data_IF_688326454967
#
_entry.id   IF_688326454967
#
_cell.length_a   1.000
_cell.length_b   1.000
_cell.length_c   1.000
_cell.angle_alpha   90.00
_cell.angle_beta   90.00
_cell.angle_gamma   90.00
#
_symmetry.space_group_name_H-M   'P 1'
#
loop_
_entity.id
_entity.type
_entity.pdbx_description
1 polymer ?
#
# COMPACT_ATOMS: atom_id res chain seq x y z
N UNK A 1 30.26 0.98 10.16
CA UNK A 1 29.96 2.25 11.04
C UNK A 1 29.25 1.62 12.62
N UNK A 2 30.40 1.83 13.69
CA UNK A 2 29.84 1.18 14.84
C UNK A 2 28.90 1.28 15.29
N UNK A 3 28.71 -0.14 15.92
CA UNK A 3 27.09 -0.45 15.80
C UNK A 3 26.75 0.96 17.76
N UNK A 4 27.60 0.35 18.48
CA UNK A 4 27.51 1.76 19.74
C UNK A 4 28.11 2.42 19.76
N UNK A 5 27.74 3.43 19.84
CA UNK A 5 28.16 5.35 19.96
C UNK A 5 27.95 5.80 21.45
N UNK A 6 26.98 5.66 21.97
CA UNK A 6 26.47 6.35 23.11
C UNK A 6 25.42 5.54 23.81
N UNK A 7 24.07 6.28 24.21
CA UNK A 7 22.84 5.34 24.96
C UNK A 7 21.96 4.86 23.64
N UNK A 8 21.22 3.95 24.07
CA UNK A 8 20.30 3.31 23.15
C UNK A 8 19.92 4.04 22.41
N UNK A 9 19.35 4.93 23.10
CA UNK A 9 18.13 5.94 21.60
C UNK A 9 18.92 6.84 20.51
N UNK A 10 20.13 7.44 20.94
CA UNK A 10 21.39 7.61 20.19
C UNK A 10 21.74 6.94 19.44
N UNK A 11 22.18 5.56 19.41
CA UNK A 11 22.64 4.26 18.75
C UNK A 11 21.32 4.24 17.72
N UNK A 12 19.81 3.93 17.85
CA UNK A 12 18.56 3.78 17.48
C UNK A 12 18.33 5.16 16.27
N UNK A 13 18.60 6.10 16.72
CA UNK A 13 18.32 7.06 16.26
C UNK A 13 19.34 7.30 15.11
N UNK A 14 20.75 6.79 14.89
CA UNK A 14 21.75 7.17 14.30
C UNK A 14 21.29 5.99 13.06
N UNK A 15 21.21 5.03 13.65
CA UNK A 15 21.01 3.28 12.32
C UNK A 15 19.23 4.05 11.61
N UNK A 16 18.45 4.40 12.35
CA UNK A 16 17.14 5.24 11.52
C UNK A 16 17.61 5.81 10.83
N UNK A 17 18.47 6.91 10.93
CA UNK A 17 18.82 8.25 9.57
C UNK A 17 19.22 7.69 8.79
N UNK A 18 20.32 6.38 9.25
CA UNK A 18 21.34 5.74 8.23
C UNK A 18 20.21 4.88 6.88
N UNK A 19 19.33 4.32 7.31
CA UNK A 19 18.50 2.85 6.64
C UNK A 19 17.40 4.22 5.95
N UNK A 20 17.22 5.36 6.86
CA UNK A 20 16.26 5.94 5.98
C UNK A 20 17.19 6.60 4.89
N UNK A 21 18.71 7.10 4.69
CA UNK A 21 18.83 7.77 3.77
C UNK A 21 19.19 6.63 2.66
N UNK A 22 19.30 5.05 3.41
CA UNK A 22 19.30 3.99 2.34
C UNK A 22 18.05 3.78 1.57
N UNK A 23 16.85 4.10 2.08
CA UNK A 23 15.46 3.98 0.81
C UNK A 23 15.74 4.34 -0.45
N UNK A 24 17.15 5.17 -0.62
CA UNK A 24 17.23 5.86 -1.83
C UNK A 24 18.37 5.01 -3.04
N UNK A 25 18.75 3.63 -2.25
CA UNK A 25 19.45 2.89 -3.19
C UNK A 25 18.68 1.70 -3.05
N UNK A 26 17.52 1.35 -2.59
CA UNK A 26 16.60 0.77 -2.62
C UNK A 26 15.27 0.78 -3.96
N UNK A 27 15.06 0.33 -4.79
CA UNK A 27 13.72 0.11 -5.55
C UNK A 27 12.66 -0.21 -5.06
N UNK A 28 12.23 0.42 -3.77
CA UNK A 28 11.04 0.11 -2.67
C UNK A 28 9.71 1.60 -3.17
N UNK A 29 8.58 1.15 -3.75
CA UNK A 29 7.85 2.08 -3.72
C UNK A 29 7.49 3.02 -2.21
N UNK A 30 7.11 4.61 -2.93
CA UNK A 30 7.04 5.28 -1.74
C UNK A 30 5.73 4.81 -0.68
N UNK A 31 5.03 3.59 -1.06
CA UNK A 31 3.78 2.97 -0.25
C UNK A 31 4.35 2.34 0.58
N UNK A 32 5.40 1.32 0.53
CA UNK A 32 7.01 0.54 1.07
C UNK A 32 7.26 1.43 1.72
N UNK A 33 8.07 2.48 1.40
CA UNK A 33 8.90 3.94 2.45
C UNK A 33 8.24 4.16 3.54
N UNK A 34 7.01 4.49 3.16
CA UNK A 34 6.10 5.74 3.64
C UNK A 34 5.64 4.71 5.18
N UNK A 35 5.46 3.20 4.87
CA UNK A 35 5.00 2.24 5.97
C UNK A 35 6.36 1.83 7.11
N UNK A 36 7.63 1.61 6.07
CA UNK A 36 8.23 1.09 6.77
C UNK A 36 8.65 2.42 7.86
N UNK A 37 8.69 3.47 7.43
CA UNK A 37 9.28 5.10 7.79
C UNK A 37 8.09 4.75 9.10
N UNK A 38 6.94 4.60 8.94
CA UNK A 38 5.85 4.57 9.88
C UNK A 38 6.15 4.06 10.77
N UNK A 39 6.18 2.20 11.06
CA UNK A 39 6.75 1.69 11.40
C UNK A 39 7.87 1.50 12.64
N UNK A 40 9.04 1.98 11.99
CA UNK A 40 9.95 2.10 12.54
C UNK A 40 9.98 3.53 13.45
N UNK A 41 9.26 4.87 13.50
CA UNK A 41 8.82 5.53 13.99
C UNK A 41 8.11 5.09 15.10
N UNK A 42 7.62 4.38 14.67
CA UNK A 42 6.33 3.66 15.77
C UNK A 42 7.79 2.58 17.13
N UNK A 43 8.36 2.05 16.05
CA UNK A 43 8.70 1.52 17.17
C UNK A 43 10.15 2.45 17.84
N UNK A 44 10.87 3.56 17.65
CA UNK A 44 11.38 4.97 18.33
C UNK A 44 10.89 4.95 19.43
N UNK A 45 9.24 5.72 19.05
CA UNK A 45 8.34 6.14 20.22
C UNK A 45 8.11 4.85 21.43
N UNK A 46 8.07 3.81 21.48
CA UNK A 46 7.91 2.70 21.75
C UNK A 46 9.12 2.09 22.84
N UNK A 47 10.52 2.55 22.00
CA UNK A 47 11.97 2.42 22.70
C UNK A 47 12.07 3.39 23.43
N UNK A 48 11.86 4.69 23.55
CA UNK A 48 11.70 6.29 24.30
C UNK A 48 11.07 5.96 25.76
N UNK A 49 10.40 4.99 25.63
CA UNK A 49 9.43 5.02 26.57
C UNK A 49 9.64 3.66 27.53
N UNK A 50 10.17 2.71 26.51
CA UNK A 50 10.95 1.66 27.31
C UNK A 50 11.89 0.94 27.09
N UNK A 51 13.01 1.59 26.96
CA UNK A 51 14.49 1.32 26.96
C UNK A 51 15.13 1.51 28.31
N UNK A 52 14.68 1.72 28.89
CA UNK A 52 15.47 2.27 30.15
C UNK A 52 16.75 1.27 30.70
N UNK A 53 17.74 1.58 30.76
CA UNK A 53 19.04 0.81 31.24
C UNK A 53 19.05 -0.48 30.50
N UNK A 54 18.93 -0.25 29.07
CA UNK A 54 18.76 -1.18 28.16
C UNK A 54 20.43 -0.99 26.97
N UNK A 55 21.26 -1.45 26.82
CA UNK A 55 22.32 -1.38 25.46
C UNK A 55 21.50 -2.23 24.71
N UNK A 56 21.73 -1.33 23.03
CA UNK A 56 21.43 -1.25 21.73
C UNK A 56 21.72 -2.68 21.44
N UNK A 57 23.01 -3.41 21.69
CA UNK A 57 22.88 -4.70 21.44
C UNK A 57 21.74 -5.21 22.06
N UNK A 58 21.50 -5.03 22.93
CA UNK A 58 20.30 -6.45 23.77
C UNK A 58 19.15 -6.50 23.59
N UNK A 59 18.72 -5.55 22.49
CA UNK A 59 17.55 -6.59 21.46
C UNK A 59 17.71 -7.66 20.75
N UNK A 60 16.31 -8.11 21.85
CA UNK A 60 15.96 -9.78 21.35
C UNK A 60 14.60 -9.43 20.71
N UNK A 61 14.17 -10.56 20.17
CA UNK A 61 12.87 -10.95 20.14
C UNK A 61 11.74 -10.56 21.03
N UNK A 62 12.36 -10.81 22.38
CA UNK A 62 10.63 -10.41 23.48
C UNK A 62 11.01 -9.23 23.40
N UNK A 63 12.12 -8.24 22.84
CA UNK A 63 11.77 -6.38 22.81
C UNK A 63 10.71 -6.06 22.02
N UNK A 64 11.07 -7.01 20.78
CA UNK A 64 9.83 -6.46 19.39
C UNK A 64 8.57 -7.26 19.47
N UNK A 65 8.45 -8.20 20.62
CA UNK A 65 7.52 -9.02 20.77
C UNK A 65 5.87 -8.03 21.68
N UNK A 66 7.01 -7.35 22.82
CA UNK A 66 6.63 -6.30 23.85
C UNK A 66 5.98 -5.15 23.07
N UNK A 67 7.08 -4.07 22.00
CA UNK A 67 6.90 -3.26 20.89
C UNK A 67 5.12 -3.66 20.20
N UNK A 68 4.99 -5.31 19.73
CA UNK A 68 3.83 -5.40 19.19
C UNK A 68 2.97 -5.31 19.95
N UNK A 69 2.94 -5.49 21.43
CA UNK A 69 2.05 -5.56 22.83
C UNK A 69 1.73 -4.51 23.07
N UNK A 70 2.53 -3.33 23.10
CA UNK A 70 2.37 -2.16 23.58
C UNK A 70 1.25 -1.02 22.12
N UNK A 71 1.73 -1.69 20.94
CA UNK A 71 0.82 -1.25 20.04
C UNK A 71 -0.83 -1.33 19.85
N UNK A 72 -1.03 -2.92 20.57
CA UNK A 72 -2.70 -3.30 20.72
C UNK A 72 -3.03 -2.47 21.94
N UNK A 73 -2.32 -2.22 22.77
CA UNK A 73 -2.66 -1.52 24.21
C UNK A 73 -3.08 -0.07 23.72
N UNK A 74 -1.92 0.59 23.03
CA UNK A 74 -2.14 2.17 22.41
C UNK A 74 -3.23 2.23 21.18
N UNK A 75 -3.52 0.89 20.86
CA UNK A 75 -4.69 1.27 19.57
C UNK A 75 -6.01 1.94 20.17
N UNK A 76 -6.89 2.78 19.94
CA UNK A 76 -8.05 3.62 20.32
C UNK A 76 -9.13 2.32 20.73
N UNK A 77 -9.55 1.58 20.62
CA UNK A 77 -10.31 0.27 20.57
C UNK A 77 -9.88 -0.51 21.48
N UNK A 78 -8.82 -0.94 22.13
CA UNK A 78 -7.87 -1.86 22.24
C UNK A 78 -8.05 -2.83 21.02
N UNK A 79 -7.85 -2.68 20.18
CA UNK A 79 -8.56 -3.90 19.61
C UNK A 79 -7.12 -4.72 18.66
N UNK A 80 -6.66 -6.05 18.82
CA UNK A 80 -5.51 -6.64 18.56
C UNK A 80 -5.62 -6.83 17.10
N UNK A 81 -4.24 -6.44 17.01
CA UNK A 81 -3.38 -6.40 15.38
C UNK A 81 -3.47 -7.22 14.71
N UNK A 82 -4.39 -7.56 13.78
CA UNK A 82 -4.18 -8.22 12.88
C UNK A 82 -2.99 -9.13 12.51
N UNK A 83 -2.82 -10.50 11.80
CA UNK A 83 -2.12 -11.41 12.72
C UNK A 83 -0.90 -10.76 10.42
N UNK A 84 -1.81 -10.31 9.97
CA UNK A 84 -0.91 -9.48 8.78
C UNK A 84 -0.40 -8.01 9.11
N UNK A 85 -1.25 -7.42 9.34
CA UNK A 85 -0.38 -6.23 10.13
C UNK A 85 0.71 -6.70 10.97
N UNK A 86 0.30 -7.82 11.63
CA UNK A 86 2.04 -8.01 12.52
C UNK A 86 3.05 -8.36 11.87
N UNK A 87 2.77 -9.51 10.56
CA UNK A 87 3.69 -9.45 9.66
C UNK A 87 4.26 -8.87 8.93
N UNK A 88 3.52 -7.77 8.56
CA UNK A 88 4.34 -6.48 8.12
C UNK A 88 5.17 -5.39 8.83
N UNK A 89 4.67 -5.17 10.24
CA UNK A 89 5.61 -4.81 10.84
C UNK A 89 6.45 -5.72 11.06
N UNK A 90 7.06 -7.09 11.45
CA UNK A 90 7.95 -7.47 11.66
C UNK A 90 8.72 -7.44 10.16
N UNK A 91 8.33 -7.66 9.06
CA UNK A 91 8.77 -7.33 7.83
C UNK A 91 9.72 -5.81 7.82
N UNK A 92 9.21 -4.86 8.23
CA UNK A 92 10.24 -3.82 8.25
C UNK A 92 10.88 -3.59 9.03
N UNK A 93 10.63 -4.24 10.66
CA UNK A 93 11.76 -4.67 11.50
C UNK A 93 13.08 -5.20 11.55
N UNK A 94 12.61 -6.15 10.74
CA UNK A 94 13.64 -7.23 10.13
C UNK A 94 14.47 -6.80 9.28
N UNK A 95 14.07 -5.71 8.39
CA UNK A 95 14.56 -5.08 6.99
C UNK A 95 15.60 -3.99 7.72
N UNK A 96 15.13 -3.55 8.62
CA UNK A 96 15.76 -2.83 9.00
C UNK A 96 17.49 -3.16 9.98
N UNK A 97 17.07 -4.34 10.93
CA UNK A 97 18.26 -5.10 11.67
C UNK A 97 18.84 -5.76 10.57
N UNK A 98 18.60 -5.97 9.47
CA UNK A 98 19.46 -7.08 8.56
C UNK A 98 20.43 -5.84 7.77
N UNK A 99 19.57 -4.49 7.20
CA UNK A 99 20.77 -3.08 7.26
C UNK A 99 21.93 -2.86 8.07
N UNK A 100 21.14 -3.28 9.67
CA UNK A 100 22.14 -2.86 10.79
C UNK A 100 23.37 -4.00 10.37
N UNK A 101 22.87 -5.26 10.30
CA UNK A 101 24.11 -6.44 10.20
C UNK A 101 24.86 -6.35 9.36
N UNK A 102 24.47 -5.84 7.75
CA UNK A 102 25.50 -5.74 6.76
C UNK A 102 26.11 -4.34 7.13
N UNK A 103 25.84 -3.77 7.96
CA UNK A 103 26.79 -2.25 7.48
C UNK A 103 27.38 -1.82 9.16
N UNK A 104 27.36 -3.02 10.15
CA UNK A 104 28.11 -2.55 11.62
C UNK A 104 29.55 -2.78 11.33
N UNK A 105 30.41 -1.91 12.06
CA UNK A 105 31.64 -2.73 12.31
C UNK A 105 31.85 -3.69 13.42
N UNK A 106 31.06 -3.69 14.19
CA UNK A 106 31.18 -4.87 15.51
C UNK A 106 31.16 -6.05 15.23
N UNK A 107 30.73 -6.69 13.98
CA UNK A 107 30.57 -7.93 14.09
C UNK A 107 29.56 -8.26 14.78
N UNK A 108 28.59 -7.70 14.90
CA UNK A 108 27.53 -8.17 16.14
C UNK A 108 26.50 -8.65 14.94
N UNK A 109 25.75 -9.57 15.44
CA UNK A 109 24.21 -10.05 14.41
C UNK A 109 23.07 -9.92 15.27
N UNK A 110 21.99 -9.22 14.88
CA UNK A 110 20.65 -9.28 15.49
C UNK A 110 20.21 -10.39 14.63
N UNK A 111 19.60 -11.54 15.62
CA UNK A 111 18.79 -12.75 15.02
C UNK A 111 17.36 -12.88 16.02
N UNK A 112 16.22 -12.57 15.20
CA UNK A 112 15.02 -12.49 15.76
C UNK A 112 14.24 -14.20 15.23
N UNK A 113 13.69 -14.71 16.15
CA UNK A 113 13.16 -16.10 16.00
C UNK A 113 11.20 -15.66 16.37
N UNK A 114 10.64 -15.35 14.98
CA UNK A 114 9.29 -15.10 14.78
C UNK A 114 7.98 -16.29 14.42
N UNK A 115 8.84 -17.86 14.97
CA UNK A 115 8.30 -18.90 14.20
C UNK A 115 6.76 -19.09 14.94
N UNK A 116 6.62 -18.55 16.45
CA UNK A 116 5.47 -18.83 16.89
C UNK A 116 4.37 -17.80 16.18
N UNK A 117 4.89 -16.79 15.81
CA UNK A 117 3.89 -16.09 14.47
C UNK A 117 3.48 -16.61 13.59
N UNK A 118 3.79 -17.76 12.60
CA UNK A 118 4.28 -17.88 11.55
C UNK A 118 3.40 -18.82 11.45
N UNK A 119 2.47 -19.63 12.60
CA UNK A 119 2.11 -20.59 12.91
C UNK A 119 0.76 -20.38 11.83
N UNK A 120 0.89 -21.18 10.60
CA UNK A 120 -0.39 -20.93 9.18
C UNK A 120 -1.59 -21.54 9.77
N UNK A 121 -2.41 -20.57 10.27
CA UNK A 121 -3.91 -20.96 10.89
C UNK A 121 -3.69 -21.32 9.29
N UNK A 122 -4.71 -22.25 8.56
CA UNK A 122 -5.54 -22.92 7.42
C UNK A 122 -6.37 -21.51 7.23
N UNK A 123 -5.78 -21.35 6.05
CA UNK A 123 -7.07 -19.96 5.18
C UNK A 123 -8.02 -20.63 5.25
N UNK A 124 -8.71 -19.98 6.26
CA UNK A 124 -10.35 -19.86 6.01
C UNK A 124 -10.76 -19.37 4.74
N UNK A 125 -11.21 -19.88 3.78
CA UNK A 125 -11.22 -19.32 2.07
C UNK A 125 -12.41 -17.83 2.91
N UNK A 126 -11.73 -17.30 3.16
CA UNK A 126 -13.03 -15.84 3.20
C UNK A 126 -14.07 -15.57 2.28
N UNK A 127 -14.86 -16.05 1.86
CA UNK A 127 -15.92 -16.22 0.97
C UNK A 127 -15.60 -14.73 -0.09
N UNK A 128 -15.12 -14.53 -0.91
CA UNK A 128 -15.09 -12.97 -1.84
C UNK A 128 -16.44 -12.55 -2.25
N UNK A 129 -16.81 -11.57 -0.98
CA UNK A 129 -17.92 -11.48 -1.05
C UNK A 129 -17.53 -10.12 -2.26
N UNK A 130 -18.49 -10.32 -3.34
CA UNK A 130 -18.09 -9.30 -4.68
C UNK A 130 -20.13 -8.99 -5.30
N UNK A 131 -19.95 -8.16 -5.98
CA UNK A 131 -21.30 -7.61 -6.30
C UNK A 131 -21.94 -8.83 -7.17
N UNK A 132 -23.52 -9.26 -7.19
CA UNK A 132 -24.36 -9.94 -7.99
C UNK A 132 -24.33 -8.90 -8.79
N UNK A 133 -24.82 -9.96 -10.10
CA UNK A 133 -25.37 -8.91 -11.14
C UNK A 133 -26.56 -8.24 -11.21
N UNK A 134 -27.28 -8.10 -10.27
CA UNK A 134 -28.29 -7.61 -9.71
C UNK A 134 -27.98 -5.98 -8.59
N UNK A 135 -26.85 -6.68 -8.21
CA UNK A 135 -26.34 -5.42 -7.67
C UNK A 135 -25.20 -4.59 -8.44
N UNK A 136 -24.61 -5.12 -9.78
CA UNK A 136 -24.05 -4.10 -10.54
C UNK A 136 -24.92 -3.60 -11.34
N UNK A 137 -26.26 -3.98 -11.90
CA UNK A 137 -27.41 -3.12 -12.18
C UNK A 137 -27.67 -2.25 -11.78
N UNK A 138 -28.09 -2.30 -10.22
CA UNK A 138 -28.13 -1.12 -9.35
C UNK A 138 -27.17 -0.24 -9.13
N UNK A 139 -26.01 -0.77 -9.00
CA UNK A 139 -24.89 0.45 -9.06
C UNK A 139 -24.79 1.05 -10.29
N UNK A 140 -25.03 0.30 -11.72
CA UNK A 140 -24.91 1.22 -12.88
C UNK A 140 -26.08 2.13 -13.13
N UNK A 141 -27.64 1.84 -12.80
CA UNK A 141 -28.08 2.70 -12.70
C UNK A 141 -28.39 3.93 -11.64
N UNK A 142 -27.77 3.82 -10.69
CA UNK A 142 -27.23 4.91 -9.71
C UNK A 142 -26.33 5.76 -10.19
N UNK A 143 -25.16 5.45 -10.62
CA UNK A 143 -24.17 5.78 -11.18
C UNK A 143 -25.02 6.97 -12.56
N UNK A 144 -26.04 6.60 -13.77
CA UNK A 144 -26.14 6.57 -14.80
C UNK A 144 -27.29 7.86 -14.18
N UNK A 145 -28.30 7.35 -13.26
CA UNK A 145 -29.21 8.79 -12.34
C UNK A 145 -28.21 9.73 -11.83
N UNK A 146 -27.40 9.46 -11.37
CA UNK A 146 -26.58 10.69 -11.07
C UNK A 146 -25.64 11.55 -11.89
N UNK A 147 -25.23 10.79 -12.96
CA UNK A 147 -24.72 11.53 -14.58
C UNK A 147 -25.47 12.57 -14.66
N UNK A 148 -26.67 12.15 -15.11
CA UNK A 148 -27.87 12.71 -15.72
C UNK A 148 -28.30 14.00 -14.72
N UNK A 149 -28.39 13.57 -13.87
CA UNK A 149 -29.08 14.55 -12.79
C UNK A 149 -28.07 15.90 -12.58
N UNK A 150 -27.02 15.69 -12.48
CA UNK A 150 -25.77 16.84 -12.37
C UNK A 150 -24.97 17.38 -13.73
N UNK A 151 -25.11 16.41 -14.86
CA UNK A 151 -24.53 17.64 -15.89
C UNK A 151 -23.58 17.61 -16.19
N UNK A 152 -22.52 17.92 -14.92
CA UNK A 152 -21.05 18.14 -14.90
C UNK A 152 -19.66 17.53 -15.24
N UNK A 153 -18.44 17.99 -15.08
CA UNK A 153 -17.30 17.16 -15.63
C UNK A 153 -17.49 16.45 -14.29
N UNK A 154 -17.67 16.57 -13.33
CA UNK A 154 -17.58 15.38 -12.09
C UNK A 154 -18.70 14.43 -11.89
N UNK A 155 -19.68 14.68 -12.68
CA UNK A 155 -20.74 13.43 -12.75
C UNK A 155 -20.03 12.34 -13.78
N UNK A 156 -19.94 12.72 -14.76
CA UNK A 156 -19.45 11.97 -15.96
C UNK A 156 -17.90 11.32 -16.06
N UNK A 157 -16.69 12.05 -14.61
CA UNK A 157 -15.37 11.40 -14.41
C UNK A 157 -15.42 10.12 -13.82
N UNK A 158 -16.57 10.59 -12.39
CA UNK A 158 -16.89 9.49 -11.86
C UNK A 158 -17.27 8.29 -12.20
N UNK A 159 -18.65 8.33 -13.04
CA UNK A 159 -18.74 7.11 -14.22
C UNK A 159 -18.20 6.61 -15.03
N UNK A 160 -17.19 7.17 -15.45
CA UNK A 160 -16.47 6.64 -16.24
C UNK A 160 -15.36 6.02 -15.27
N UNK A 161 -14.98 6.36 -14.12
CA UNK A 161 -13.85 6.02 -12.87
C UNK A 161 -14.63 4.52 -12.87
N UNK A 162 -15.49 4.36 -12.12
CA UNK A 162 -16.12 3.26 -12.12
C UNK A 162 -16.10 2.50 -13.27
N UNK A 163 -16.91 2.61 -14.27
CA UNK A 163 -17.16 1.79 -15.43
C UNK A 163 -15.52 1.01 -16.06
N UNK A 164 -14.68 1.75 -15.72
CA UNK A 164 -12.99 1.27 -15.83
C UNK A 164 -12.73 0.28 -15.24
N UNK A 165 -13.14 0.80 -13.55
CA UNK A 165 -13.04 -0.57 -13.01
C UNK A 165 -13.76 -2.13 -12.49
N UNK A 166 -14.93 -1.25 -13.28
CA UNK A 166 -16.15 -2.75 -13.16
C UNK A 166 -15.80 -3.15 -14.25
N UNK A 167 -15.70 -2.75 -15.70
CA UNK A 167 -15.71 -3.86 -17.36
C UNK A 167 -14.34 -3.53 -17.50
N UNK A 168 -13.47 -3.02 -17.28
CA UNK A 168 -11.97 -3.05 -17.99
C UNK A 168 -11.08 -3.82 -17.06
N UNK A 169 -11.37 -3.94 -15.30
CA UNK A 169 -11.17 -4.77 -14.36
C UNK A 169 -9.62 -4.12 -14.05
N UNK A 170 -9.56 -2.28 -14.37
CA UNK A 170 -8.28 -1.49 -13.58
C UNK A 170 -8.53 -1.18 -12.37
N UNK A 171 -7.39 -1.52 -11.76
CA UNK A 171 -7.18 -0.97 -10.35
C UNK A 171 -7.16 0.20 -10.25
N UNK A 172 -7.64 0.78 -8.84
CA UNK A 172 -7.85 2.21 -8.59
C UNK A 172 -7.00 3.23 -9.25
N UNK A 173 -5.79 2.86 -8.59
CA UNK A 173 -4.60 3.14 -9.31
C UNK A 173 -4.19 3.51 -10.55
N UNK A 174 -4.53 2.64 -11.39
CA UNK A 174 -4.43 2.75 -12.83
C UNK A 174 -5.30 3.19 -13.44
N UNK A 175 -6.79 3.16 -13.15
CA UNK A 175 -8.02 3.77 -13.41
C UNK A 175 -7.66 5.32 -13.52
N UNK A 176 -7.20 5.79 -12.08
CA UNK A 176 -6.86 7.47 -12.24
C UNK A 176 -5.75 7.91 -13.15
N UNK A 177 -5.07 6.78 -13.71
CA UNK A 177 -3.84 7.78 -14.52
C UNK A 177 -4.48 7.34 -16.23
N UNK A 178 -5.79 7.04 -16.65
CA UNK A 178 -6.07 7.26 -18.04
C UNK A 178 -6.68 8.28 -18.29
N UNK A 179 -5.87 8.53 -20.08
CA UNK A 179 -5.83 9.51 -20.25
C UNK A 179 -6.73 9.43 -21.79
N UNK A 180 -7.15 10.29 -22.56
CA UNK A 180 -8.29 9.97 -23.47
C UNK A 180 -7.27 9.71 -24.50
N UNK A 181 -6.20 9.90 -24.78
CA UNK A 181 -5.30 9.36 -25.57
C UNK A 181 -5.04 7.99 -25.24
N UNK A 182 -5.08 7.11 -24.40
CA UNK A 182 -4.45 6.19 -24.21
C UNK A 182 -5.69 5.02 -24.46
N UNK A 183 -7.06 5.36 -25.11
CA UNK A 183 -7.75 4.69 -25.98
C UNK A 183 -7.29 4.52 -27.46
N UNK A 184 -7.34 3.01 -27.38
CA UNK A 184 -7.57 3.28 -29.31
C UNK A 184 -8.53 2.10 -29.42
N UNK A 185 -9.24 2.07 -30.92
CA UNK A 185 -10.15 0.87 -31.46
C UNK A 185 -9.34 -0.40 -31.66
N UNK A 186 -10.37 -0.89 -31.25
CA UNK A 186 -9.32 -2.95 -31.80
C UNK A 186 -10.12 -3.43 -32.57
N UNK A 187 -11.05 -4.00 -32.03
CA UNK A 187 -12.59 -4.94 -32.94
C UNK A 187 -13.79 -4.08 -33.11
N UNK A 188 -14.70 -4.65 -33.59
CA UNK A 188 -16.07 -3.94 -33.64
C UNK A 188 -16.69 -3.73 -32.37
N UNK A 189 -16.70 -2.89 -31.99
CA UNK A 189 -17.33 -2.40 -30.40
C UNK A 189 -16.75 -2.58 -29.21
N UNK A 190 -14.88 -2.78 -29.48
CA UNK A 190 -14.30 -2.82 -28.39
C UNK A 190 -12.90 -1.55 -28.32
N UNK A 191 -12.59 -1.12 -27.35
CA UNK A 191 -11.69 -0.14 -26.47
C UNK A 191 -10.17 -0.65 -26.29
N UNK A 192 -9.63 -0.92 -26.65
CA UNK A 192 -8.12 -1.18 -25.84
C UNK A 192 -7.39 -0.34 -25.29
N UNK A 193 -7.43 -0.20 -24.21
CA UNK A 193 -6.64 1.12 -23.08
C UNK A 193 -5.01 0.67 -22.49
N UNK A 194 -4.50 1.51 -23.08
CA UNK A 194 -2.99 1.64 -22.60
C UNK A 194 -2.76 2.06 -21.23
N UNK A 195 -2.12 1.07 -20.59
CA UNK A 195 -1.93 1.08 -18.94
C UNK A 195 -0.58 1.09 -18.80
N UNK A 196 -0.61 2.01 -17.53
CA UNK A 196 0.75 1.94 -16.97
C UNK A 196 0.67 0.83 -15.70
N UNK A 197 1.40 -0.51 -15.84
CA UNK A 197 0.89 -1.42 -14.85
C UNK A 197 2.24 -1.58 -13.33
N UNK A 198 2.06 -2.26 -12.55
CA UNK A 198 3.11 -2.08 -11.33
C UNK A 198 4.67 -2.45 -11.88
N UNK A 199 5.84 -1.73 -11.86
CA UNK A 199 7.11 -1.79 -11.99
C UNK A 199 7.26 -1.18 -13.24
N UNK A 200 6.66 -0.18 -13.58
CA UNK A 200 6.72 0.28 -14.69
C UNK A 200 6.57 -0.16 -16.47
N UNK A 201 5.86 -1.44 -16.60
CA UNK A 201 5.34 -2.35 -17.32
C UNK A 201 4.42 -2.03 -17.85
N UNK A 202 4.31 -1.97 -19.65
CA UNK A 202 3.26 -1.04 -20.35
C UNK A 202 2.30 -2.41 -20.20
N UNK A 203 0.91 -2.28 -19.89
CA UNK A 203 0.30 -3.69 -20.29
C UNK A 203 -1.13 -2.82 -20.94
N UNK A 204 -2.43 -3.82 -21.22
CA UNK A 204 -3.20 -3.09 -21.77
C UNK A 204 -4.53 -3.76 -21.34
N UNK A 205 -5.60 -2.99 -21.05
CA UNK A 205 -7.07 -3.42 -20.93
C UNK A 205 -7.66 -3.38 -21.84
N UNK A 206 -9.12 -4.17 -21.80
CA UNK A 206 -10.00 -3.76 -22.62
C UNK A 206 -11.25 -3.67 -22.14
N UNK A 207 -12.40 -2.93 -22.95
CA UNK A 207 -13.80 -2.48 -22.47
C UNK A 207 -14.74 -2.89 -23.84
N UNK A 208 -16.13 -2.45 -23.96
CA UNK A 208 -16.86 -2.80 -24.55
C UNK A 208 -16.82 -1.02 -25.06
N UNK A 209 -17.37 -0.47 -26.22
CA UNK A 209 -17.31 1.10 -26.14
C UNK A 209 -18.58 1.63 -26.07
N UNK A 210 -20.01 0.35 -26.00
CA UNK A 210 -21.25 0.87 -25.26
C UNK A 210 -20.65 1.45 -23.90
N UNK A 211 -20.02 0.38 -23.16
CA UNK A 211 -20.22 1.25 -21.81
C UNK A 211 -19.95 2.40 -21.33
N UNK A 212 -19.07 3.23 -22.35
CA UNK A 212 -17.97 4.27 -21.83
C UNK A 212 -18.59 5.14 -22.94
N UNK A 213 -18.87 5.21 -24.00
CA UNK A 213 -18.77 6.10 -25.16
C UNK A 213 -19.52 7.44 -24.95
N UNK A 214 -20.50 7.60 -24.42
CA UNK A 214 -21.41 8.74 -23.52
C UNK A 214 -20.20 9.59 -22.77
N UNK A 215 -19.46 9.42 -21.86
CA UNK A 215 -18.10 9.79 -21.12
C UNK A 215 -16.79 10.39 -22.05
N UNK A 216 -16.45 9.46 -22.91
CA UNK A 216 -15.56 9.86 -24.00
C UNK A 216 -16.02 10.60 -25.13
N UNK A 217 -17.55 10.83 -25.12
CA UNK A 217 -17.73 11.91 -26.34
C UNK A 217 -17.85 12.90 -25.27
N UNK A 218 -18.50 13.08 -24.27
CA UNK A 218 -18.63 14.51 -23.14
C UNK A 218 -17.39 15.16 -22.91
N UNK A 219 -16.16 14.16 -23.01
CA UNK A 219 -14.67 14.62 -22.53
C UNK A 219 -14.01 15.13 -24.05
N UNK A 220 -14.52 14.63 -25.27
CA UNK A 220 -13.87 14.85 -26.17
C UNK A 220 -14.23 16.98 -26.75
N UNK A 221 -15.89 16.73 -26.03
CA UNK A 221 -16.41 18.05 -26.29
C UNK A 221 -15.90 19.33 -25.45
N UNK A 222 -15.85 18.71 -24.32
CA UNK A 222 -15.05 19.51 -23.14
C UNK A 222 -14.15 20.11 -23.29
N UNK A 223 -13.36 19.16 -24.10
CA UNK A 223 -11.73 19.59 -24.44
C UNK A 223 -12.01 20.50 -25.74
N UNK A 224 -13.01 20.65 -26.55
CA UNK A 224 -12.77 21.61 -27.67
C UNK A 224 -13.33 23.19 -26.87
N UNK A 225 -13.93 22.61 -26.08
CA UNK A 225 -14.58 24.17 -24.95
C UNK A 225 -13.47 24.63 -24.30
N UNK A 226 -12.17 24.09 -24.04
CA UNK A 226 -11.64 24.61 -22.98
C UNK A 226 -10.02 25.46 -24.16
#
# INVERSE_FOLDING_TARGET
MKLTRGDFLEDLDFWLEAYFCHFKDLNYSLNTISLYKRVLNEFREYSLEFCDEMQFKEIKTSYISNFLSYLEIRSKNHKKLSKKTKLTYLRAITSFFTFINENNEDLFEFSFNFSKLNTRNEKREEKLEHLSDDEIQRLINTIERLKIQKEDYASFRNALLIKLMLYAGLRISESLKVRLCDFNEDEEDMLKINILAKGGKEQFAYIKKAYIDDELDYFKEYLKES
#
